data_IF_429048730657
#
_entry.id   IF_429048730657
#
_cell.length_a   1.000
_cell.length_b   1.000
_cell.length_c   1.000
_cell.angle_alpha   90.00
_cell.angle_beta   90.00
_cell.angle_gamma   90.00
#
_symmetry.space_group_name_H-M   'P 1'
#
loop_
_entity.id
_entity.type
_entity.pdbx_description
1 polymer ?
#
# COMPACT_ATOMS: atom_id res chain seq x y z
N UNK A 1 4.71 -15.39 0.89
CA UNK A 1 3.82 -14.88 1.20
C UNK A 1 3.47 -13.61 1.20
N UNK A 2 4.57 -13.17 2.06
CA UNK A 2 4.91 -11.77 2.16
C UNK A 2 5.04 -11.05 1.06
N UNK A 3 5.94 -11.45 0.13
CA UNK A 3 6.06 -10.37 -1.24
C UNK A 3 4.64 -10.62 -2.06
N UNK A 4 3.61 -11.56 -1.95
CA UNK A 4 2.79 -11.27 -2.59
C UNK A 4 1.58 -10.37 -1.98
N UNK A 5 1.52 -10.61 -0.70
CA UNK A 5 0.48 -9.53 -0.15
C UNK A 5 1.24 -8.15 0.04
N UNK A 6 2.27 -7.94 -0.67
CA UNK A 6 2.87 -6.97 -0.43
C UNK A 6 3.10 -6.38 -2.22
N UNK A 7 2.43 -7.19 -3.11
CA UNK A 7 2.90 -7.03 -4.22
C UNK A 7 2.43 -5.81 -5.15
N UNK A 8 2.98 -4.47 -5.91
CA UNK A 8 2.47 -3.33 -6.21
C UNK A 8 3.59 -2.93 -7.18
N UNK A 9 3.57 -3.90 -8.74
CA UNK A 9 4.22 -3.48 -9.60
C UNK A 9 3.38 -2.91 -10.83
N UNK A 10 2.74 -1.64 -10.33
CA UNK A 10 1.35 -1.40 -11.11
C UNK A 10 1.80 -0.66 -13.03
N UNK A 11 3.09 -0.05 -12.66
CA UNK A 11 3.48 -0.20 -14.32
C UNK A 11 3.65 -1.34 -15.29
N UNK A 12 4.25 -2.21 -14.56
CA UNK A 12 4.62 -3.30 -15.62
C UNK A 12 3.89 -4.33 -15.73
N UNK A 13 3.09 -4.56 -14.66
CA UNK A 13 2.15 -5.88 -14.64
C UNK A 13 0.55 -5.65 -15.55
N UNK A 14 0.36 -6.39 -16.89
CA UNK A 14 0.04 -5.90 -17.57
C UNK A 14 -2.13 -6.47 -17.08
N UNK A 15 -1.96 -6.99 -15.89
CA UNK A 15 -3.01 -7.02 -15.07
C UNK A 15 -3.30 -5.46 -14.48
N UNK A 16 -2.70 -4.78 -14.35
CA UNK A 16 -3.38 -4.16 -13.36
C UNK A 16 -3.29 -2.28 -14.39
N UNK A 17 -3.64 -2.85 -15.52
CA UNK A 17 -3.89 -2.11 -16.76
C UNK A 17 -5.32 -1.48 -16.62
N UNK A 18 -6.00 0.34 -16.53
CA UNK A 18 -6.89 0.39 -16.70
C UNK A 18 -6.60 1.41 -18.42
N UNK A 19 -7.36 0.43 -19.08
CA UNK A 19 -7.57 1.02 -20.34
C UNK A 19 -8.42 2.29 -20.38
N UNK A 20 -9.02 3.45 -19.55
CA UNK A 20 -10.12 4.18 -19.55
C UNK A 20 -9.56 5.08 -18.74
N UNK A 21 -8.31 5.24 -18.24
CA UNK A 21 -7.31 5.91 -17.60
C UNK A 21 -6.37 6.96 -18.28
N UNK A 22 -6.17 8.24 -17.97
CA UNK A 22 -5.24 9.02 -18.45
C UNK A 22 -4.38 10.12 -17.24
N UNK A 23 -3.62 9.81 -17.45
CA UNK A 23 -2.79 9.29 -18.96
C UNK A 23 -1.69 8.78 -18.77
N UNK A 24 -1.70 7.95 -17.59
CA UNK A 24 -1.74 6.27 -18.01
C UNK A 24 -2.74 5.23 -17.96
N UNK A 25 -2.15 4.20 -18.28
CA UNK A 25 -2.84 3.27 -18.84
C UNK A 25 -2.59 2.38 -18.15
N UNK A 26 -2.43 2.17 -16.62
CA UNK A 26 -2.16 1.37 -15.35
C UNK A 26 -3.14 2.48 -14.48
N UNK A 27 -3.07 1.75 -13.48
CA UNK A 27 -3.91 1.95 -11.82
C UNK A 27 -3.09 1.26 -10.77
N UNK A 28 -2.46 1.79 -10.16
CA UNK A 28 -2.13 1.43 -8.50
C UNK A 28 -2.62 0.75 -7.61
N UNK A 29 -4.23 0.68 -7.79
CA UNK A 29 -5.40 0.39 -7.11
C UNK A 29 -5.21 -1.26 -7.30
N UNK A 30 -4.92 -1.18 -9.28
CA UNK A 30 -5.64 -2.79 -9.39
C UNK A 30 -3.76 -3.92 -9.59
N UNK A 31 -3.89 -4.19 -8.21
CA UNK A 31 -2.58 -4.70 -7.49
C UNK A 31 -3.21 -5.18 -6.06
N UNK A 32 -2.49 -6.10 -5.32
CA UNK A 32 -2.97 -6.63 -4.28
C UNK A 32 -2.43 -6.01 -3.21
N UNK A 33 -1.52 -5.12 -3.51
CA UNK A 33 -1.10 -4.13 -2.01
C UNK A 33 -1.41 -2.49 -2.71
N UNK A 34 -2.53 -2.50 -2.43
CA UNK A 34 -2.71 -0.60 -3.84
C UNK A 34 -2.09 0.52 -3.18
N UNK A 35 -1.69 1.41 -3.63
CA UNK A 35 -1.21 2.61 -3.64
C UNK A 35 -1.41 3.70 -4.41
N UNK A 36 -2.94 4.10 -4.01
CA UNK A 36 -3.77 4.90 -4.71
C UNK A 36 -3.12 5.95 -4.69
N UNK A 37 -2.00 6.58 -4.06
CA UNK A 37 -1.40 7.79 -3.36
C UNK A 37 -0.42 7.95 -4.92
N UNK A 38 0.16 7.38 -5.49
CA UNK A 38 0.83 7.09 -6.73
C UNK A 38 -0.17 7.23 -7.95
N UNK A 39 -1.55 7.02 -8.13
CA UNK A 39 -1.84 7.76 -9.34
C UNK A 39 -1.89 9.08 -9.07
N UNK A 40 -2.24 9.50 -10.62
CA UNK A 40 -1.62 11.16 -10.59
C UNK A 40 -2.93 11.79 -10.15
N UNK A 41 -2.66 12.85 -9.74
CA UNK A 41 -3.96 13.38 -8.84
C UNK A 41 -4.62 14.51 -10.16
N UNK A 42 -3.42 14.79 -11.04
CA UNK A 42 -4.89 15.44 -12.38
C UNK A 42 -5.46 14.20 -13.69
N UNK A 43 -5.15 12.88 -13.05
CA UNK A 43 -5.75 12.20 -13.97
C UNK A 43 -6.74 11.81 -14.40
N UNK A 44 -7.75 11.29 -15.30
CA UNK A 44 -9.18 10.98 -15.31
C UNK A 44 -9.24 9.75 -15.51
N UNK A 45 -10.10 8.98 -14.24
CA UNK A 45 -10.62 7.98 -14.15
C UNK A 45 -12.19 7.40 -14.19
N UNK A 46 -12.25 6.15 -14.39
CA UNK A 46 -13.59 5.69 -15.26
C UNK A 46 -14.35 5.42 -13.85
N UNK A 47 -13.58 5.62 -12.88
CA UNK A 47 -14.13 5.34 -10.82
C UNK A 47 -14.01 5.57 -10.72
N UNK A 48 -14.22 6.79 -9.83
CA UNK A 48 -13.35 7.15 -8.56
C UNK A 48 -12.36 6.07 -7.50
N UNK A 49 -12.64 5.59 -7.31
CA UNK A 49 -12.16 4.02 -6.55
C UNK A 49 -10.49 3.92 -7.37
N UNK A 50 -10.28 4.09 -8.73
CA UNK A 50 -9.44 4.43 -9.49
C UNK A 50 -8.24 5.57 -9.18
N UNK A 51 -8.74 6.15 -8.71
CA UNK A 51 -8.02 7.71 -8.36
C UNK A 51 -7.41 7.92 -8.00
N UNK A 52 -6.71 9.30 -7.62
CA UNK A 52 -5.43 9.69 -6.54
C UNK A 52 -6.29 9.83 -4.94
N UNK A 53 -5.63 9.11 -4.29
CA UNK A 53 -6.83 8.89 -2.98
C UNK A 53 -5.53 8.45 -1.83
N UNK A 54 -6.11 8.80 -0.94
CA UNK A 54 -4.86 8.67 0.55
C UNK A 54 -5.41 6.94 0.30
N UNK A 55 -5.38 6.30 0.57
CA UNK A 55 -5.78 4.99 0.59
C UNK A 55 -5.34 3.58 -0.16
N UNK A 56 -4.78 2.64 0.20
CA UNK A 56 -4.20 1.34 -0.11
C UNK A 56 -4.14 0.59 0.87
N UNK A 57 -3.17 -0.53 0.41
CA UNK A 57 -2.95 -1.52 1.50
C UNK A 57 -2.37 -0.90 2.75
N UNK A 58 -2.70 -0.68 3.98
CA UNK A 58 -1.73 -0.20 5.20
C UNK A 58 -0.95 -1.10 6.07
N UNK A 59 -1.30 -2.74 5.84
CA UNK A 59 -0.63 -3.89 6.03
C UNK A 59 -0.49 -5.11 5.61
N UNK A 60 -0.07 -6.06 6.03
CA UNK A 60 0.07 -7.31 6.04
C UNK A 60 0.07 -8.32 7.10
N UNK A 61 -0.48 -9.34 7.31
CA UNK A 61 -0.58 -10.16 8.25
C UNK A 61 -0.52 -11.29 7.96
N UNK A 62 0.45 -12.34 8.03
CA UNK A 62 0.47 -13.87 7.96
C UNK A 62 0.77 -14.83 8.66
N UNK A 63 -0.33 -15.80 9.06
CA UNK A 63 0.36 -16.89 9.57
C UNK A 63 0.06 -18.07 9.27
N UNK A 64 0.40 -19.78 9.95
CA UNK A 64 0.60 -20.36 9.29
C UNK A 64 0.05 -21.31 10.59
N UNK A 65 0.18 -22.84 10.22
CA UNK A 65 -1.18 -23.81 11.13
C UNK A 65 0.22 -23.72 12.67
N UNK A 66 1.30 -23.53 12.56
CA UNK A 66 2.37 -23.89 13.97
C UNK A 66 1.97 -22.35 14.54
N UNK A 67 2.16 -21.63 13.62
CA UNK A 67 2.07 -19.90 14.38
C UNK A 67 0.70 -20.01 15.42
N UNK A 68 -0.28 -20.18 14.30
CA UNK A 68 -1.64 -19.89 14.89
C UNK A 68 -1.82 -20.98 16.20
N UNK A 69 -1.59 -21.86 16.37
CA UNK A 69 -1.51 -22.26 17.66
C UNK A 69 -0.73 -21.91 18.75
N UNK A 70 0.32 -21.21 18.44
CA UNK A 70 1.00 -20.31 19.13
C UNK A 70 0.65 -18.37 20.00
N UNK A 71 -0.56 -18.50 18.78
CA UNK A 71 -0.83 -17.14 18.70
C UNK A 71 -0.59 -16.08 18.08
N UNK A 72 0.60 -16.69 17.36
CA UNK A 72 1.63 -15.47 16.74
C UNK A 72 1.17 -15.59 14.83
N UNK A 73 1.57 -14.31 14.53
CA UNK A 73 1.86 -13.74 13.25
C UNK A 73 3.19 -13.09 12.95
N UNK A 74 3.13 -12.83 11.63
CA UNK A 74 4.34 -12.03 10.96
C UNK A 74 3.14 -11.06 10.33
N UNK A 75 3.82 -9.49 10.51
CA UNK A 75 2.97 -8.22 10.50
C UNK A 75 3.75 -7.07 9.99
N UNK A 76 3.41 -6.67 9.09
CA UNK A 76 4.42 -5.40 8.60
C UNK A 76 3.59 -4.42 8.09
N UNK A 77 3.62 -3.26 8.62
CA UNK A 77 2.70 -1.97 9.23
C UNK A 77 3.35 -0.80 7.50
N UNK A 78 2.25 -0.49 7.32
CA UNK A 78 2.45 1.04 6.40
C UNK A 78 2.07 0.07 5.13
N UNK A 79 1.37 1.59 4.32
CA UNK A 79 2.11 0.70 2.29
C UNK A 79 3.18 -0.08 1.97
N UNK A 80 3.02 -0.83 0.52
CA UNK A 80 3.91 -1.65 0.19
C UNK A 80 4.78 -0.58 0.14
N UNK A 81 6.29 -0.64 -0.31
CA UNK A 81 7.11 0.07 -0.52
C UNK A 81 8.09 -1.02 -1.75
N UNK A 82 7.64 -2.21 -1.96
CA UNK A 82 8.26 -2.89 -2.89
C UNK A 82 8.38 -2.53 -4.56
N UNK A 83 9.74 -2.24 -4.67
CA UNK A 83 9.82 -1.69 -6.31
C UNK A 83 9.77 -0.17 -6.14
N UNK A 84 9.12 0.24 -5.22
CA UNK A 84 8.74 1.72 -5.45
C UNK A 84 9.35 2.71 -4.37
N UNK A 85 9.03 3.62 -4.14
CA UNK A 85 9.23 4.72 -2.57
C UNK A 85 8.59 4.30 -1.31
N UNK A 86 9.06 4.33 -0.12
CA UNK A 86 8.11 4.25 1.29
C UNK A 86 7.12 5.30 0.47
N UNK A 87 5.88 5.15 1.10
CA UNK A 87 4.97 6.98 1.60
C UNK A 87 5.39 7.48 2.76
N UNK A 88 5.83 8.84 2.49
CA UNK A 88 5.96 9.40 3.34
C UNK A 88 4.85 11.13 3.31
N UNK A 89 4.25 11.06 4.85
CA UNK A 89 3.39 12.25 4.51
C UNK A 89 4.14 13.72 4.47
N UNK A 90 5.50 13.82 4.64
CA UNK A 90 6.14 15.45 4.78
C UNK A 90 5.88 15.55 3.04
N UNK A 91 6.44 14.48 1.88
CA UNK A 91 6.63 14.75 0.68
C UNK A 91 4.78 14.12 0.22
N UNK A 92 3.95 13.93 0.87
CA UNK A 92 2.88 13.67 0.29
C UNK A 92 1.71 15.26 0.08
N UNK A 93 1.21 15.10 -1.10
CA UNK A 93 0.36 16.24 -1.24
C UNK A 93 -1.50 16.17 -0.43
N UNK A 94 -1.45 15.23 0.44
CA UNK A 94 -2.48 14.91 0.98
C UNK A 94 -1.99 15.06 2.90
N UNK A 95 -0.89 15.95 3.12
CA UNK A 95 -0.44 15.83 4.40
C UNK A 95 -0.62 17.68 4.92
N UNK A 96 -1.52 18.36 4.03
CA UNK A 96 -2.05 19.56 4.62
C UNK A 96 -3.15 19.19 4.76
N UNK A 97 -4.14 18.35 4.35
CA UNK A 97 -5.41 18.29 4.13
C UNK A 97 -5.98 17.17 5.01
N UNK A 98 -5.10 16.22 5.20
CA UNK A 98 -5.15 14.73 6.14
C UNK A 98 -4.80 14.96 7.43
N UNK A 99 -5.13 15.35 8.82
CA UNK A 99 -4.81 14.86 9.91
C UNK A 99 -4.34 13.92 10.43
N UNK A 100 -3.01 13.21 10.20
CA UNK A 100 -2.07 12.54 11.07
C UNK A 100 -1.18 11.85 11.94
N UNK A 101 -1.52 12.67 13.33
CA UNK A 101 -1.46 12.77 14.35
C UNK A 101 -0.87 11.46 15.01
N UNK A 102 0.56 11.25 15.71
CA UNK A 102 1.34 10.27 15.64
C UNK A 102 1.79 9.08 15.05
N UNK A 103 1.04 9.68 13.48
CA UNK A 103 1.90 8.61 12.38
C UNK A 103 3.31 9.19 12.91
N UNK A 104 4.19 8.22 12.01
CA UNK A 104 5.86 8.08 11.59
C UNK A 104 5.24 8.99 10.08
N UNK A 105 6.26 9.80 10.17
CA UNK A 105 6.56 10.46 8.83
C UNK A 105 6.61 9.51 7.41
N UNK A 106 7.53 8.65 7.54
CA UNK A 106 8.07 7.70 6.66
C UNK A 106 7.48 6.55 6.86
N UNK A 107 6.73 5.68 6.23
CA UNK A 107 6.18 4.11 6.18
C UNK A 107 7.39 3.36 5.67
N UNK A 108 8.37 3.49 5.91
CA UNK A 108 9.37 2.11 5.45
C UNK A 108 10.02 1.12 6.83
N UNK A 109 8.33 0.17 6.76
CA UNK A 109 8.57 -0.94 7.96
C UNK A 109 9.22 -2.31 7.44
N UNK A 110 9.48 -2.73 8.25
CA UNK A 110 9.67 -4.54 7.91
C UNK A 110 9.21 -5.27 8.30
N UNK A 111 8.51 -6.66 8.24
CA UNK A 111 7.78 -7.82 8.96
C UNK A 111 8.78 -7.80 9.71
N UNK A 112 7.72 -8.18 11.33
CA UNK A 112 8.33 -8.99 12.13
C UNK A 112 7.22 -9.55 12.92
N UNK A 113 7.63 -10.69 13.83
CA UNK A 113 6.70 -11.00 14.34
C UNK A 113 6.42 -10.25 15.95
N UNK A 114 4.99 -10.25 16.11
CA UNK A 114 4.82 -9.24 17.34
C UNK A 114 5.28 -10.23 18.75
N UNK A 115 5.68 -9.51 19.54
CA UNK A 115 6.03 -9.90 21.51
C UNK A 115 5.01 -9.13 22.05
N UNK A 116 4.21 -9.38 22.79
CA UNK A 116 3.35 -8.93 23.63
C UNK A 116 3.61 -9.04 25.03
N UNK A 117 4.43 -7.89 25.63
CA UNK A 117 4.77 -7.90 27.15
C UNK A 117 3.71 -7.84 28.21
N UNK A 118 3.12 -8.35 28.99
CA UNK A 118 2.13 -8.00 29.45
C UNK A 118 2.15 -7.20 31.08
#
# INVERSE_FOLDING_TARGET
MIRMMRYNDFKNDPLSQCLNCTPYKYSSELTIAARCDLNPSDGKYPYDVLGHRVHGATDAKITNYTMFQNLSLIAIAGPTWQGQDPFNWSTSDFAATTPHHGHPDSFKFYPFTPTWIL
#
